data_IF_055772661005
#
_entry.id   IF_055772661005
#
_cell.length_a   1.000
_cell.length_b   1.000
_cell.length_c   1.000
_cell.angle_alpha   90.00
_cell.angle_beta   90.00
_cell.angle_gamma   90.00
#
_symmetry.space_group_name_H-M   'P 1'
#
loop_
_entity.id
_entity.type
_entity.pdbx_description
1 polymer ?
#
# COMPACT_ATOMS: atom_id res chain seq x y z
N UNK A 1 -12.23 49.18 -17.70
CA UNK A 1 -12.09 47.59 -18.14
C UNK A 1 -10.76 46.63 -17.79
N UNK A 2 -9.78 47.51 -17.32
CA UNK A 2 -8.94 46.82 -16.21
C UNK A 2 -9.30 46.13 -15.85
N UNK A 3 -9.82 46.12 -14.75
CA UNK A 3 -10.37 45.45 -13.41
C UNK A 3 -10.80 44.68 -13.83
N UNK A 4 -11.69 44.20 -14.67
CA UNK A 4 -12.19 43.06 -15.33
C UNK A 4 -11.32 41.94 -15.58
N UNK A 5 -10.07 42.29 -16.52
CA UNK A 5 -8.93 41.30 -16.63
C UNK A 5 -7.91 41.32 -15.55
N UNK A 6 -8.31 41.77 -14.40
CA UNK A 6 -7.31 41.61 -13.13
C UNK A 6 -8.48 40.09 -12.53
N UNK A 7 -9.38 40.62 -12.38
CA UNK A 7 -10.34 39.67 -11.32
C UNK A 7 -10.33 38.10 -12.61
N UNK A 8 -10.11 38.51 -14.19
CA UNK A 8 -10.61 37.01 -14.72
C UNK A 8 -8.96 36.51 -14.76
N UNK A 9 -7.40 37.14 -14.59
CA UNK A 9 -6.10 36.28 -14.02
C UNK A 9 -6.48 35.97 -13.02
N UNK A 10 -6.87 36.42 -11.85
CA UNK A 10 -6.88 35.69 -10.25
C UNK A 10 -8.01 34.23 -10.27
N UNK A 11 -9.06 34.66 -11.08
CA UNK A 11 -9.50 33.24 -11.39
C UNK A 11 -8.70 32.33 -11.90
N UNK A 12 -8.30 32.31 -12.99
CA UNK A 12 -7.67 31.55 -13.93
C UNK A 12 -6.16 31.12 -12.98
N UNK A 13 -5.79 31.35 -12.36
CA UNK A 13 -4.98 30.98 -11.47
C UNK A 13 -4.81 30.42 -10.41
N UNK A 14 -6.61 30.96 -9.46
CA UNK A 14 -6.91 30.37 -8.26
C UNK A 14 -7.61 28.52 -8.84
N UNK A 15 -8.15 28.68 -10.51
CA UNK A 15 -8.52 27.43 -10.95
C UNK A 15 -7.43 26.64 -10.94
N UNK A 16 -6.75 26.88 -11.33
CA UNK A 16 -5.13 26.45 -12.18
C UNK A 16 -4.30 25.54 -10.54
N UNK A 17 -4.62 26.34 -9.60
CA UNK A 17 -3.93 26.02 -8.08
C UNK A 17 -4.62 24.87 -7.49
N UNK A 18 -6.06 24.74 -7.77
CA UNK A 18 -7.16 23.98 -7.43
C UNK A 18 -7.03 22.74 -8.21
N UNK A 19 -7.00 22.94 -9.72
CA UNK A 19 -7.08 22.07 -9.94
C UNK A 19 -5.19 20.82 -10.12
N UNK A 20 -4.44 21.91 -9.83
CA UNK A 20 -3.37 21.13 -9.83
C UNK A 20 -3.15 20.00 -7.98
N UNK A 21 -3.41 20.75 -7.22
CA UNK A 21 -4.01 19.94 -5.52
C UNK A 21 -4.47 18.81 -6.22
N UNK A 22 -6.05 18.68 -6.59
CA UNK A 22 -6.55 18.00 -6.45
C UNK A 22 -5.84 16.66 -7.74
N UNK A 23 -4.90 16.99 -8.68
CA UNK A 23 -4.26 15.87 -8.96
C UNK A 23 -2.92 15.17 -8.77
N UNK A 24 -2.42 15.40 -7.34
CA UNK A 24 -1.83 15.09 -6.15
C UNK A 24 -2.55 14.11 -5.26
N UNK A 25 -3.99 14.89 -5.18
CA UNK A 25 -4.34 14.10 -4.03
C UNK A 25 -5.32 12.30 -4.54
N UNK A 26 -5.18 12.75 -6.23
CA UNK A 26 -5.53 11.50 -7.81
C UNK A 26 -4.81 10.82 -7.28
N UNK A 27 -3.12 10.51 -6.80
CA UNK A 27 -2.30 9.62 -6.89
C UNK A 27 -2.51 8.38 -5.61
N UNK A 28 -3.66 7.53 -5.66
CA UNK A 28 -3.90 6.30 -4.88
C UNK A 28 -2.31 5.79 -5.01
N UNK A 29 -1.42 5.26 -4.22
CA UNK A 29 -0.39 4.90 -4.13
C UNK A 29 -0.69 3.42 -3.59
N UNK A 30 -0.55 2.53 -5.02
CA UNK A 30 -0.86 1.33 -5.20
C UNK A 30 0.80 0.74 -4.67
N UNK A 31 0.77 0.87 -3.58
CA UNK A 31 2.21 0.06 -2.81
C UNK A 31 2.17 -1.67 -3.19
N UNK A 32 2.89 -1.56 -4.03
CA UNK A 32 3.18 -3.32 -4.26
C UNK A 32 3.75 -4.29 -2.71
N UNK A 33 3.00 -4.81 -2.31
CA UNK A 33 2.81 -5.68 -1.55
C UNK A 33 4.12 -7.01 -1.86
N UNK A 34 5.29 -7.09 -2.07
CA UNK A 34 5.93 -8.41 -2.02
C UNK A 34 6.22 -8.74 -0.41
N UNK A 35 6.22 -10.64 -0.75
CA UNK A 35 6.41 -11.16 -0.33
C UNK A 35 7.87 -10.70 0.77
N UNK A 36 8.91 -11.25 0.34
CA UNK A 36 10.33 -10.37 0.95
C UNK A 36 10.23 -9.12 1.65
N UNK A 37 9.91 -8.09 0.83
CA UNK A 37 9.76 -6.65 1.46
C UNK A 37 8.70 -6.45 2.41
N UNK A 38 7.40 -7.45 3.12
CA UNK A 38 6.63 -6.87 3.57
C UNK A 38 6.24 -8.01 4.48
N UNK A 39 6.12 -9.07 4.00
CA UNK A 39 5.71 -10.08 5.01
C UNK A 39 6.35 -10.79 5.46
N UNK A 40 7.71 -11.59 4.49
CA UNK A 40 8.72 -12.57 5.23
C UNK A 40 8.88 -12.41 6.72
N UNK A 41 9.06 -11.28 7.04
CA UNK A 41 9.25 -10.41 8.76
C UNK A 41 8.37 -10.68 9.71
N UNK A 42 7.01 -10.71 9.27
CA UNK A 42 6.22 -10.86 9.79
C UNK A 42 5.80 -12.43 10.60
N UNK A 43 5.99 -12.84 9.29
CA UNK A 43 5.89 -14.46 9.60
C UNK A 43 6.88 -14.58 9.86
N UNK A 44 8.21 -14.47 10.10
CA UNK A 44 9.49 -15.13 10.73
C UNK A 44 9.48 -14.69 12.57
N UNK A 45 8.79 -13.04 12.38
CA UNK A 45 8.13 -13.01 14.30
C UNK A 45 7.28 -13.19 14.82
N UNK A 46 5.92 -13.83 13.93
CA UNK A 46 4.67 -13.94 14.84
C UNK A 46 4.69 -15.57 14.21
N UNK A 47 4.99 -16.06 12.86
CA UNK A 47 4.42 -17.33 12.96
C UNK A 47 5.10 -18.45 12.48
N UNK A 48 6.26 -18.59 12.89
CA UNK A 48 7.70 -19.48 12.35
C UNK A 48 7.88 -19.74 13.08
N UNK A 49 7.79 -19.04 14.59
CA UNK A 49 8.24 -19.79 16.39
C UNK A 49 7.26 -21.04 16.49
N UNK A 50 6.14 -21.18 15.88
CA UNK A 50 5.02 -22.49 16.04
C UNK A 50 5.31 -23.46 14.47
N UNK A 51 5.42 -22.23 13.12
CA UNK A 51 4.67 -23.52 12.43
C UNK A 51 6.44 -23.09 11.41
N UNK A 52 6.63 -24.54 11.86
CA UNK A 52 8.62 -24.85 11.50
C UNK A 52 8.61 -26.10 11.80
N UNK A 53 9.59 -26.52 10.44
CA UNK A 53 9.74 -28.26 11.18
C UNK A 53 9.98 -28.40 12.40
N UNK A 54 9.30 -29.69 12.50
CA UNK A 54 9.33 -30.45 14.06
C UNK A 54 8.81 -29.20 14.64
N UNK A 55 7.73 -28.26 14.98
CA UNK A 55 7.22 -27.17 15.53
C UNK A 55 6.07 -27.77 15.99
N UNK A 56 5.48 -27.00 16.82
CA UNK A 56 3.82 -27.58 17.06
C UNK A 56 3.07 -27.13 15.72
N UNK A 57 2.99 -26.40 15.05
CA UNK A 57 2.31 -26.26 14.10
C UNK A 57 1.77 -27.37 13.24
N UNK A 58 0.64 -27.44 12.86
CA UNK A 58 0.45 -29.05 11.78
C UNK A 58 1.03 -29.10 10.31
N UNK A 59 1.87 -27.43 10.43
CA UNK A 59 2.64 -27.19 8.79
C UNK A 59 3.23 -26.13 8.92
N UNK A 60 4.07 -25.73 8.09
CA UNK A 60 5.47 -25.01 8.00
C UNK A 60 5.56 -24.06 6.96
N UNK A 61 5.81 -22.96 7.74
CA UNK A 61 5.54 -21.80 6.96
C UNK A 61 6.97 -20.83 6.78
N UNK A 62 8.33 -21.54 6.60
CA UNK A 62 9.21 -20.88 6.95
C UNK A 62 10.08 -20.87 5.23
N UNK A 63 9.12 -20.98 3.98
CA UNK A 63 9.17 -20.37 3.09
C UNK A 63 8.07 -19.87 2.58
N UNK A 64 8.04 -18.94 0.73
CA UNK A 64 7.35 -18.49 -0.20
C UNK A 64 6.33 -19.81 -0.01
N UNK A 65 7.45 -20.63 -0.60
CA UNK A 65 6.38 -21.74 -1.65
C UNK A 65 5.49 -22.60 -0.08
N UNK A 66 6.07 -22.41 0.69
CA UNK A 66 5.20 -23.53 1.82
C UNK A 66 3.90 -22.15 2.55
N UNK A 67 4.48 -21.08 2.85
CA UNK A 67 3.29 -20.62 2.82
C UNK A 67 2.33 -19.99 2.13
N UNK A 68 2.64 -19.93 0.61
CA UNK A 68 1.65 -19.55 -0.20
C UNK A 68 0.31 -20.21 -0.39
N UNK A 69 0.42 -21.86 -0.42
CA UNK A 69 -1.21 -22.12 -0.08
C UNK A 69 -2.04 -21.79 0.74
N UNK A 70 -1.56 -21.05 2.19
CA UNK A 70 -2.28 -21.34 3.09
C UNK A 70 -2.68 -19.46 3.37
N UNK A 71 -2.21 -18.67 2.35
CA UNK A 71 -2.45 -17.29 2.26
C UNK A 71 -4.34 -17.18 2.49
N UNK A 72 -5.00 -17.75 1.49
CA UNK A 72 -6.10 -17.67 1.06
C UNK A 72 -7.23 -17.89 2.68
N UNK A 73 -6.25 -18.70 3.11
CA UNK A 73 -6.98 -18.78 4.80
C UNK A 73 -6.98 -18.09 5.84
N UNK A 74 -5.60 -16.63 5.58
CA UNK A 74 -4.94 -15.92 6.51
C UNK A 74 -5.71 -14.61 6.53
N UNK A 75 -7.52 -14.45 6.87
CA UNK A 75 -7.79 -13.74 6.68
C UNK A 75 -8.39 -12.38 7.29
N UNK A 76 -8.72 -11.10 7.49
CA UNK A 76 -9.46 -10.43 8.38
C UNK A 76 -10.72 -10.86 8.82
#
# INVERSE_FOLDING_TARGET
>A
MENMQTIRRLFAGLTGVLLALAFVSAQAQTRDVTYNSHIAKIMNENCVVCHREGGIGPMQFETYEQIRPWAPLIQL
#
